data_IF_110218344135
#
_entry.id   IF_110218344135
#
_cell.length_a   1.000
_cell.length_b   1.000
_cell.length_c   1.000
_cell.angle_alpha   90.00
_cell.angle_beta   90.00
_cell.angle_gamma   90.00
#
_symmetry.space_group_name_H-M   'P 1'
#
loop_
_entity.id
_entity.type
_entity.pdbx_description
1 polymer ?
#
# COMPACT_ATOMS: atom_id res chain seq x y z
N UNK A 1 -7.24 -13.93 -31.39
CA UNK A 1 -5.93 -13.75 -30.42
C UNK A 1 -4.88 -13.67 -31.32
N UNK A 2 -3.65 -12.90 -31.46
CA UNK A 2 -2.82 -12.92 -32.04
C UNK A 2 -1.47 -14.45 -31.60
N UNK A 3 -0.75 -14.46 -32.38
CA UNK A 3 -0.13 -15.82 -32.32
C UNK A 3 1.05 -14.84 -30.83
N UNK A 4 2.12 -13.93 -31.06
CA UNK A 4 2.21 -12.87 -30.22
C UNK A 4 2.15 -13.01 -28.39
N UNK A 5 0.79 -13.27 -28.48
CA UNK A 5 0.81 -13.17 -26.88
C UNK A 5 0.61 -14.52 -26.83
N UNK A 6 0.34 -15.52 -27.52
CA UNK A 6 0.06 -17.10 -26.83
C UNK A 6 1.27 -17.73 -26.24
N UNK A 7 2.48 -17.05 -26.90
CA UNK A 7 4.06 -17.94 -26.68
C UNK A 7 4.47 -16.82 -25.05
N UNK A 8 3.74 -15.65 -24.90
CA UNK A 8 4.13 -15.03 -23.06
C UNK A 8 2.93 -15.89 -22.44
N UNK A 9 1.95 -16.47 -22.58
CA UNK A 9 0.96 -16.89 -22.15
C UNK A 9 0.90 -18.60 -21.56
N UNK A 10 1.89 -19.14 -22.44
CA UNK A 10 2.31 -20.54 -22.93
C UNK A 10 3.09 -20.44 -21.91
N UNK A 11 4.16 -19.94 -21.43
CA UNK A 11 5.53 -19.43 -20.92
C UNK A 11 4.98 -19.24 -19.33
N UNK A 12 3.86 -18.21 -18.84
CA UNK A 12 3.70 -18.31 -17.70
C UNK A 12 3.05 -19.33 -16.87
N UNK A 13 2.42 -20.31 -17.78
CA UNK A 13 1.90 -21.87 -17.04
C UNK A 13 2.77 -22.30 -17.01
N UNK A 14 3.88 -22.64 -17.50
CA UNK A 14 5.03 -23.79 -17.37
C UNK A 14 5.52 -23.65 -15.37
N UNK A 15 5.81 -22.29 -14.83
CA UNK A 15 6.27 -22.78 -13.66
C UNK A 15 5.66 -21.46 -12.72
N UNK A 16 4.54 -21.20 -12.14
CA UNK A 16 3.79 -20.03 -11.58
C UNK A 16 4.68 -19.80 -10.27
N UNK A 17 5.67 -20.74 -9.69
CA UNK A 17 6.39 -20.30 -8.33
C UNK A 17 7.04 -19.69 -8.43
N UNK A 18 7.60 -19.67 -9.46
CA UNK A 18 8.79 -18.86 -10.19
C UNK A 18 9.21 -17.40 -10.39
N UNK A 19 7.47 -17.26 -11.35
CA UNK A 19 7.03 -15.59 -11.64
C UNK A 19 6.90 -15.20 -10.18
N UNK A 20 5.76 -15.98 -9.01
CA UNK A 20 5.54 -15.44 -8.03
C UNK A 20 6.65 -14.97 -7.07
N UNK A 21 8.03 -15.87 -6.81
CA UNK A 21 9.08 -15.91 -6.28
C UNK A 21 9.67 -14.20 -7.05
N UNK A 22 9.57 -14.40 -8.16
CA UNK A 22 10.22 -13.22 -8.83
C UNK A 22 9.69 -12.17 -8.64
N UNK A 23 8.38 -12.09 -8.74
CA UNK A 23 7.82 -10.96 -8.11
C UNK A 23 7.74 -10.43 -6.91
N UNK A 24 7.73 -11.08 -5.70
CA UNK A 24 8.04 -10.53 -4.81
C UNK A 24 9.48 -10.20 -4.23
N UNK A 25 10.39 -11.22 -4.46
CA UNK A 25 11.69 -10.33 -4.89
C UNK A 25 12.20 -9.02 -5.17
N UNK A 26 11.34 -8.98 -6.84
CA UNK A 26 11.25 -7.78 -7.28
C UNK A 26 10.81 -6.70 -6.21
N UNK A 27 9.40 -7.22 -5.85
CA UNK A 27 8.10 -6.31 -4.93
C UNK A 27 9.22 -5.76 -3.67
N UNK A 28 10.05 -6.85 -3.08
CA UNK A 28 11.03 -6.10 -2.10
C UNK A 28 12.43 -5.27 -2.27
N UNK A 29 12.70 -5.56 -3.48
CA UNK A 29 13.98 -4.51 -3.78
C UNK A 29 13.24 -3.43 -4.56
N UNK A 30 12.32 -3.53 -5.01
CA UNK A 30 11.34 -1.81 -5.25
C UNK A 30 11.24 -1.16 -4.04
N UNK A 31 10.87 -1.93 -2.79
CA UNK A 31 11.01 -1.27 -1.65
C UNK A 31 12.16 -0.50 -0.87
N UNK A 32 12.78 -1.42 -0.99
CA UNK A 32 14.03 -0.89 -0.16
C UNK A 32 14.97 -0.28 -0.83
N UNK A 33 15.26 0.22 -2.35
CA UNK A 33 15.52 1.10 -2.98
C UNK A 33 14.87 2.03 -2.84
N UNK A 34 13.89 2.52 -3.03
CA UNK A 34 12.98 3.85 -2.58
C UNK A 34 13.18 4.36 -1.62
N UNK A 35 13.61 3.93 -0.62
CA UNK A 35 13.62 4.04 0.91
C UNK A 35 14.91 4.37 1.14
N UNK A 36 15.74 4.30 0.61
CA UNK A 36 17.09 4.06 0.53
C UNK A 36 17.74 6.20 -0.38
N UNK A 37 17.08 5.77 -1.53
CA UNK A 37 17.24 7.03 -2.36
C UNK A 37 16.26 8.40 -1.62
N UNK A 38 15.30 8.05 -0.76
CA UNK A 38 14.32 9.17 -0.11
C UNK A 38 15.17 9.58 1.01
N UNK A 39 15.67 8.71 1.88
CA UNK A 39 16.37 8.84 3.19
C UNK A 39 17.91 9.82 2.29
N UNK A 40 18.39 9.27 1.55
CA UNK A 40 19.51 10.32 0.98
C UNK A 40 19.15 11.41 0.31
N UNK A 41 18.23 11.79 -0.66
CA UNK A 41 17.81 12.79 -1.06
C UNK A 41 17.24 13.70 0.26
N UNK A 42 16.86 13.79 1.35
CA UNK A 42 16.18 14.21 2.44
C UNK A 42 17.32 14.44 3.15
N UNK A 43 18.40 13.83 3.68
CA UNK A 43 19.60 14.14 4.45
C UNK A 43 20.71 15.08 3.24
N UNK A 44 20.47 14.75 1.94
CA UNK A 44 20.80 16.01 1.04
C UNK A 44 20.22 17.68 0.72
N UNK A 45 18.88 17.23 0.75
CA UNK A 45 18.02 18.10 0.82
C UNK A 45 17.01 19.15 1.76
N UNK A 46 17.40 19.96 2.06
CA UNK A 46 16.53 20.52 3.49
C UNK A 46 15.31 21.19 3.55
N UNK A 47 14.55 20.12 2.25
CA UNK A 47 13.27 20.46 1.37
C UNK A 47 12.47 19.29 2.65
N UNK A 48 11.82 19.28 4.18
CA UNK A 48 11.05 19.18 4.53
C UNK A 48 9.63 19.31 4.32
N UNK A 49 9.00 19.11 3.50
CA UNK A 49 7.18 19.71 3.84
C UNK A 49 6.41 18.37 4.47
N UNK A 50 7.05 18.37 5.67
CA UNK A 50 6.08 17.99 6.76
C UNK A 50 4.91 18.39 7.36
N UNK A 51 4.48 19.77 6.77
CA UNK A 51 3.24 19.96 7.03
C UNK A 51 1.90 19.40 6.01
N UNK A 52 2.63 19.35 4.51
CA UNK A 52 1.98 18.36 3.36
C UNK A 52 1.72 17.17 3.66
N UNK A 53 2.96 16.50 4.49
CA UNK A 53 2.51 14.79 4.39
C UNK A 53 1.60 14.27 6.07
N UNK A 54 1.82 15.46 6.94
CA UNK A 54 0.76 15.07 8.19
C UNK A 54 -0.81 15.20 7.82
N UNK A 55 -0.47 16.43 6.80
CA UNK A 55 -1.85 16.53 6.36
C UNK A 55 -2.78 15.35 5.15
N UNK A 56 -1.94 14.86 4.51
CA UNK A 56 -2.21 13.50 3.74
C UNK A 56 -2.52 12.38 4.35
N UNK A 57 -1.75 12.06 5.73
CA UNK A 57 -1.83 10.86 6.30
C UNK A 57 -2.75 10.87 7.45
N UNK A 58 -3.20 12.13 8.17
CA UNK A 58 -4.33 12.80 8.57
C UNK A 58 -6.02 12.76 7.97
N UNK A 59 -5.77 13.10 6.63
CA UNK A 59 -6.69 12.80 5.82
C UNK A 59 -7.10 11.42 5.46
N UNK A 60 -6.20 10.47 5.67
CA UNK A 60 -6.01 9.41 4.67
C UNK A 60 -6.51 8.34 6.14
N UNK A 61 -6.05 8.25 7.19
CA UNK A 61 -6.52 8.19 8.76
C UNK A 61 -7.83 8.50 8.99
N UNK A 62 -8.47 9.80 8.30
CA UNK A 62 -9.45 9.89 8.74
C UNK A 62 -10.56 9.05 7.55
N UNK A 63 -10.28 8.95 6.57
CA UNK A 63 -10.85 8.30 5.65
C UNK A 63 -10.88 6.86 5.78
N UNK A 64 -9.81 6.03 6.57
CA UNK A 64 -9.56 4.81 7.23
C UNK A 64 -10.79 4.47 7.58
N UNK A 65 -11.07 5.53 8.91
CA UNK A 65 -11.56 5.24 10.02
C UNK A 65 -12.97 4.68 9.82
N UNK A 66 -13.59 6.23 9.10
CA UNK A 66 -14.99 5.71 8.33
C UNK A 66 -14.89 4.50 7.53
N UNK A 67 -14.42 4.43 6.66
CA UNK A 67 -14.46 3.02 6.01
C UNK A 67 -14.04 1.60 6.69
N UNK A 68 -13.40 1.68 7.30
CA UNK A 68 -13.44 0.57 8.03
C UNK A 68 -14.36 -0.11 9.38
N UNK A 69 -14.82 0.95 9.99
CA UNK A 69 -15.61 1.22 10.47
C UNK A 69 -17.13 0.56 10.94
N UNK A 70 -17.82 1.22 9.32
CA UNK A 70 -18.62 0.99 8.52
C UNK A 70 -18.36 -0.84 7.81
N UNK A 71 -17.37 -1.19 7.73
CA UNK A 71 -16.97 -2.43 6.97
C UNK A 71 -17.02 -3.27 8.75
N UNK A 72 -16.61 -3.15 9.73
CA UNK A 72 -16.51 -3.71 11.42
C UNK A 72 -17.90 -4.07 11.06
N UNK A 73 -18.83 -2.56 11.70
CA UNK A 73 -20.04 -2.68 12.11
C UNK A 73 -21.33 -3.49 10.99
N UNK A 74 -20.63 -3.58 9.18
CA UNK A 74 -21.76 -4.66 8.53
C UNK A 74 -20.97 -6.01 8.84
N UNK A 75 -20.35 -6.28 9.08
CA UNK A 75 -19.72 -7.48 9.96
C UNK A 75 -19.64 -8.12 10.53
N UNK A 76 -20.22 -7.25 12.05
CA UNK A 76 -20.01 -7.78 12.98
C UNK A 76 -18.78 -8.27 14.18
N UNK A 77 -17.44 -7.63 13.11
CA UNK A 77 -16.18 -7.77 13.61
C UNK A 77 -15.67 -7.10 14.95
N UNK A 78 -14.95 -7.75 16.33
CA UNK A 78 -14.15 -6.63 16.79
C UNK A 78 -15.33 -6.21 17.88
N UNK A 79 -16.24 -6.67 17.80
CA UNK A 79 -17.94 -6.21 18.90
C UNK A 79 -18.82 -4.83 18.12
N UNK A 80 -18.16 -4.73 17.01
CA UNK A 80 -19.47 -3.77 16.74
C UNK A 80 -20.49 -4.60 16.15
N UNK A 81 -21.75 -4.17 16.90
CA UNK A 81 -23.09 -4.46 16.91
C UNK A 81 -23.63 -4.33 15.19
N UNK A 82 -23.92 -5.45 14.83
CA UNK A 82 -24.93 -4.95 13.39
C UNK A 82 -25.98 -4.16 13.73
N UNK A 83 -26.30 -3.22 13.95
CA UNK A 83 -27.44 -2.64 14.24
C UNK A 83 -28.42 -2.76 12.41
N UNK A 84 -29.22 -3.68 12.43
CA UNK A 84 -30.47 -3.78 11.63
C UNK A 84 -31.50 -2.47 11.81
N UNK A 85 -30.68 -1.54 11.25
CA UNK A 85 -31.83 -0.23 10.64
C UNK A 85 -31.65 1.31 11.09
N UNK A 86 -30.45 1.40 11.83
CA UNK A 86 -29.92 3.02 12.02
C UNK A 86 -29.83 3.61 11.35
N UNK A 87 -30.61 4.42 11.22
CA UNK A 87 -29.99 6.16 10.35
C UNK A 87 -28.67 6.87 11.35
N UNK A 88 -27.58 5.64 11.93
CA UNK A 88 -27.02 6.03 13.15
C UNK A 88 -26.07 6.48 12.10
N UNK A 89 -25.17 7.73 12.65
CA UNK A 89 -24.37 8.92 11.73
C UNK A 89 -23.10 8.39 11.41
N UNK A 90 -22.74 8.65 10.23
CA UNK A 90 -21.15 8.02 9.63
C UNK A 90 -20.62 8.52 11.28
N UNK A 91 -19.52 7.80 11.47
CA UNK A 91 -18.59 7.59 12.87
C UNK A 91 -17.47 8.64 12.40
N UNK A 92 -17.78 9.75 13.03
CA UNK A 92 -16.84 11.13 13.34
C UNK A 92 -15.58 10.56 13.63
N UNK A 93 -14.62 10.93 12.66
CA UNK A 93 -13.55 10.19 13.25
C UNK A 93 -12.90 10.62 14.36
N UNK A 94 -12.97 11.85 14.81
CA UNK A 94 -12.64 12.43 16.14
C UNK A 94 -12.94 11.59 17.68
N UNK A 95 -14.45 10.73 17.39
CA UNK A 95 -15.12 10.57 18.19
C UNK A 95 -14.51 8.68 18.20
N UNK A 96 -13.98 8.10 17.53
CA UNK A 96 -13.24 6.90 17.23
C UNK A 96 -11.88 7.10 18.07
N UNK A 97 -10.93 8.29 17.70
CA UNK A 97 -10.26 8.75 18.12
C UNK A 97 -9.98 8.79 19.80
N UNK A 98 -11.03 9.55 20.48
CA UNK A 98 -11.44 9.58 21.49
C UNK A 98 -11.83 8.56 22.29
N UNK A 99 -12.54 7.48 21.56
CA UNK A 99 -12.80 5.93 22.55
C UNK A 99 -11.46 4.86 22.10
N UNK A 100 -10.59 5.62 21.18
CA UNK A 100 -9.15 4.66 21.21
C UNK A 100 -8.54 5.39 22.90
N UNK A 101 -8.35 6.17 22.61
CA UNK A 101 -7.61 7.19 23.80
C UNK A 101 -8.09 6.80 25.48
N UNK A 102 -9.52 6.49 25.51
CA UNK A 102 -9.90 5.90 26.33
C UNK A 102 -9.93 4.79 26.95
N UNK A 103 -8.97 3.56 25.74
CA UNK A 103 -8.89 2.77 25.66
C UNK A 103 -9.68 1.01 25.75
N UNK A 104 -10.82 1.67 24.74
CA UNK A 104 -11.55 0.51 24.49
C UNK A 104 -10.98 -0.21 23.23
N UNK A 105 -10.37 -1.11 23.41
CA UNK A 105 -10.19 -2.25 23.06
C UNK A 105 -11.00 -2.36 21.14
N UNK A 106 -12.07 -2.32 21.00
CA UNK A 106 -12.43 -2.65 19.98
C UNK A 106 -11.97 -1.06 18.67
N UNK A 107 -12.16 -0.21 19.44
CA UNK A 107 -11.51 1.08 18.44
C UNK A 107 -9.96 1.16 18.69
N UNK A 108 -9.40 0.39 18.96
CA UNK A 108 -7.80 -0.22 19.35
C UNK A 108 -7.67 -0.79 18.32
N UNK A 109 -8.05 -1.49 17.88
CA UNK A 109 -8.32 -2.44 16.60
C UNK A 109 -8.46 -1.77 15.58
N UNK A 110 -9.50 -0.83 15.43
CA UNK A 110 -9.76 0.03 14.27
C UNK A 110 -8.82 1.18 14.10
N UNK A 111 -8.41 1.51 14.88
CA UNK A 111 -7.13 3.07 14.80
C UNK A 111 -5.75 2.15 14.25
N UNK A 112 -5.39 1.31 14.98
CA UNK A 112 -4.46 0.46 14.48
C UNK A 112 -4.43 0.04 13.03
N UNK A 113 -5.10 -0.89 12.80
CA UNK A 113 -5.80 -1.01 10.90
C UNK A 113 -5.83 -0.07 10.06
N UNK A 114 -6.52 1.49 10.63
CA UNK A 114 -6.75 2.77 10.04
C UNK A 114 -5.01 2.90 9.50
N UNK A 115 -4.72 3.25 10.48
CA UNK A 115 -3.09 3.75 10.47
C UNK A 115 -2.49 2.99 9.65
N UNK A 116 -2.13 1.75 9.88
CA UNK A 116 -1.45 0.90 8.85
C UNK A 116 -2.06 1.05 7.27
N UNK A 117 -3.31 1.30 7.08
CA UNK A 117 -3.65 1.35 5.53
C UNK A 117 -3.23 3.00 5.00
N UNK A 118 -3.33 4.08 5.92
CA UNK A 118 -3.28 5.33 5.80
C UNK A 118 -1.98 5.79 5.55
N UNK A 119 -0.75 4.76 6.56
CA UNK A 119 0.57 4.97 5.96
C UNK A 119 1.17 4.34 4.99
N UNK A 120 0.41 3.04 4.24
CA UNK A 120 0.60 2.42 3.26
C UNK A 120 0.50 2.83 1.95
N UNK A 121 -1.29 4.14 2.13
CA UNK A 121 -1.39 4.86 0.89
C UNK A 121 -0.64 5.95 1.10
N UNK A 122 0.03 6.97 1.96
CA UNK A 122 1.18 7.72 1.50
C UNK A 122 2.38 7.01 1.42
N UNK A 123 2.52 6.05 1.31
CA UNK A 123 3.98 5.23 0.56
C UNK A 123 3.43 5.29 -0.95
N UNK A 124 2.25 5.29 -1.00
CA UNK A 124 1.81 4.53 -2.33
C UNK A 124 2.66 5.95 -3.66
N UNK A 125 2.83 7.12 -3.51
CA UNK A 125 2.92 8.35 -4.49
C UNK A 125 4.55 7.82 -4.44
N UNK A 126 5.20 7.65 -3.78
CA UNK A 126 6.91 7.39 -3.46
C UNK A 126 7.03 5.99 -4.71
N UNK A 127 6.28 5.29 -4.26
CA UNK A 127 5.91 3.19 -5.09
C UNK A 127 6.23 3.61 -6.28
N UNK A 128 5.01 4.92 -6.55
CA UNK A 128 5.36 5.38 -8.44
C UNK A 128 5.94 5.74 -8.93
N UNK A 129 6.10 7.30 -7.99
CA UNK A 129 7.25 7.80 -8.75
C UNK A 129 8.72 6.80 -8.73
N UNK A 130 9.30 5.93 -8.13
CA UNK A 130 10.52 5.56 -7.81
C UNK A 130 10.57 4.43 -9.24
N UNK A 131 8.94 3.52 -9.64
CA UNK A 131 8.98 2.75 -10.22
C UNK A 131 8.95 3.43 -11.78
N UNK A 132 8.58 4.74 -11.42
CA UNK A 132 8.89 5.45 -12.98
C UNK A 132 10.40 5.53 -13.72
N UNK A 133 11.31 5.98 -12.34
CA UNK A 133 12.58 6.29 -12.60
C UNK A 133 13.63 5.03 -12.90
N UNK A 134 13.02 4.05 -12.00
CA UNK A 134 13.53 2.80 -12.40
C UNK A 134 13.18 1.86 -13.35
N UNK A 135 12.31 2.04 -14.00
CA UNK A 135 11.78 1.14 -15.61
C UNK A 135 12.62 1.53 -16.58
N UNK A 136 13.45 2.59 -16.65
CA UNK A 136 14.67 2.39 -17.73
C UNK A 136 15.31 1.68 -17.63
N UNK A 137 16.05 1.72 -16.30
CA UNK A 137 17.23 1.00 -15.81
C UNK A 137 16.64 -0.48 -15.75
N UNK A 138 15.78 -1.14 -15.03
CA UNK A 138 15.08 -2.70 -15.11
C UNK A 138 15.12 -3.24 -16.77
N UNK A 139 14.72 -2.23 -17.77
CA UNK A 139 14.14 -1.88 -19.35
C UNK A 139 15.56 -2.44 -19.67
N UNK A 140 16.66 -2.15 -19.44
CA UNK A 140 17.96 -1.76 -19.73
C UNK A 140 18.36 -3.51 -18.93
N UNK A 141 18.03 -3.97 -18.14
CA UNK A 141 18.49 -5.37 -17.14
C UNK A 141 18.00 -6.50 -17.39
N UNK A 142 16.79 -6.22 -18.13
CA UNK A 142 15.99 -7.68 -18.68
C UNK A 142 16.58 -8.00 -20.29
N UNK A 143 16.72 -6.35 -21.00
CA UNK A 143 17.48 -7.09 -22.31
C UNK A 143 18.61 -7.84 -22.05
N UNK A 144 20.01 -7.11 -21.04
CA UNK A 144 20.70 -7.79 -20.97
C UNK A 144 20.70 -9.69 -20.25
N UNK A 145 20.16 -9.66 -19.85
CA UNK A 145 19.66 -11.11 -19.12
C UNK A 145 19.02 -11.84 -20.55
N UNK A 146 18.34 -11.14 -20.64
CA UNK A 146 17.72 -12.06 -22.40
C UNK A 146 18.84 -12.30 -23.09
N UNK A 147 19.51 -11.54 -23.24
CA UNK A 147 20.59 -11.73 -24.42
C UNK A 147 21.48 -12.97 -23.58
N UNK A 148 22.34 -13.11 -21.79
CA UNK A 148 22.76 -13.97 -21.49
C UNK A 148 22.34 -15.36 -21.87
N UNK A 149 20.91 -15.13 -21.61
CA UNK A 149 20.30 -16.66 -21.64
C UNK A 149 19.73 -17.21 -23.27
N UNK A 150 20.43 -16.89 -23.99
CA UNK A 150 19.96 -16.62 -25.71
C UNK A 150 21.77 -17.39 -26.24
N UNK A 151 22.12 -17.52 -25.25
CA UNK A 151 23.77 -17.66 -25.68
C UNK A 151 24.28 -19.22 -25.24
#
# INVERSE_FOLDING_TARGET
MPESMKRYAAKMRQYPGSYITAFLILHEVTAVVPLVSLVLLFHYTTFMPMEYMMDMMQKYMNDSLVSFERYFRRKGYFGFKKEEGANSGEAEPQEAMERWRQGDPMYRILVETALAWAITKVLLPVRVIVSIEAAPWLAGVLIKVKKLFKR
#
